data_IF_309347718201
#
_entry.id   IF_309347718201
#
_cell.length_a   1.000
_cell.length_b   1.000
_cell.length_c   1.000
_cell.angle_alpha   90.00
_cell.angle_beta   90.00
_cell.angle_gamma   90.00
#
_symmetry.space_group_name_H-M   'P 1'
#
loop_
_entity.id
_entity.type
_entity.pdbx_description
1 polymer ?
#
# COMPACT_ATOMS: atom_id res chain seq x y z
N UNK A 1 -16.05 -17.56 -6.52
CA UNK A 1 -15.69 -17.31 -7.38
C UNK A 1 -16.20 -16.27 -7.83
N UNK A 2 -17.83 -16.06 -8.25
CA UNK A 2 -18.18 -15.22 -8.47
C UNK A 2 -17.78 -13.53 -7.93
N UNK A 3 -17.98 -13.83 -6.93
CA UNK A 3 -17.96 -12.56 -5.97
C UNK A 3 -16.25 -12.25 -6.25
N UNK A 4 -15.08 -12.84 -5.96
CA UNK A 4 -13.59 -12.84 -6.61
C UNK A 4 -13.76 -12.06 -7.56
N UNK A 5 -14.66 -12.61 -8.81
CA UNK A 5 -14.45 -12.61 -10.20
C UNK A 5 -15.03 -10.63 -10.67
N UNK A 6 -16.07 -10.60 -9.73
CA UNK A 6 -16.61 -8.81 -9.91
C UNK A 6 -15.59 -8.14 -8.98
N UNK A 7 -14.99 -8.60 -8.18
CA UNK A 7 -13.93 -8.02 -7.46
C UNK A 7 -12.70 -7.77 -8.57
N UNK A 8 -12.34 -8.51 -9.04
CA UNK A 8 -11.20 -8.30 -10.38
C UNK A 8 -11.47 -7.32 -11.59
N UNK A 9 -12.98 -7.65 -12.05
CA UNK A 9 -13.31 -7.19 -13.24
C UNK A 9 -13.57 -5.44 -12.91
N UNK A 10 -13.34 -5.23 -11.65
CA UNK A 10 -13.44 -3.32 -11.45
C UNK A 10 -11.92 -2.98 -10.73
N UNK A 11 -10.85 -3.37 -11.10
CA UNK A 11 -9.80 -3.32 -10.63
C UNK A 11 -9.51 -2.24 -11.57
N UNK A 12 -10.13 -1.15 -11.55
CA UNK A 12 -9.44 0.20 -12.40
C UNK A 12 -7.86 0.89 -11.65
N UNK A 13 -7.07 1.60 -12.39
CA UNK A 13 -6.20 1.95 -11.82
C UNK A 13 -6.43 2.91 -10.97
N UNK A 14 -7.63 3.54 -10.72
CA UNK A 14 -8.06 4.23 -10.28
C UNK A 14 -8.66 3.73 -8.43
N UNK A 15 -8.93 2.58 -8.99
CA UNK A 15 -9.63 2.04 -7.41
C UNK A 15 -8.42 1.37 -6.66
N UNK A 16 -7.50 0.71 -7.41
CA UNK A 16 -6.24 0.42 -6.39
C UNK A 16 -5.92 2.20 -5.51
N UNK A 17 -5.50 3.15 -6.18
CA UNK A 17 -5.10 4.08 -5.80
C UNK A 17 -5.85 4.83 -4.57
N UNK A 18 -7.44 4.92 -5.13
CA UNK A 18 -8.29 5.38 -4.27
C UNK A 18 -7.84 4.41 -2.66
N UNK A 19 -8.31 3.12 -2.57
CA UNK A 19 -7.87 2.46 -1.61
C UNK A 19 -6.94 2.86 -0.86
N UNK A 20 -5.68 2.37 -1.81
CA UNK A 20 -4.16 3.08 -1.12
C UNK A 20 -4.37 4.06 -0.43
N UNK A 21 -4.57 5.28 -1.00
CA UNK A 21 -4.95 6.85 -0.52
C UNK A 21 -5.24 6.79 0.56
N UNK A 22 -6.63 5.96 0.96
CA UNK A 22 -7.38 6.02 2.21
C UNK A 22 -6.85 5.52 3.13
N UNK A 23 -5.97 4.40 2.63
CA UNK A 23 -5.23 3.89 4.13
C UNK A 23 -4.21 3.98 4.42
N UNK A 24 -3.26 5.08 3.54
CA UNK A 24 -2.50 5.62 3.77
C UNK A 24 -2.54 7.27 4.58
N UNK A 25 -3.39 7.66 4.52
CA UNK A 25 -3.38 9.19 4.73
C UNK A 25 -3.90 9.28 6.41
N UNK A 26 -4.73 8.07 7.33
CA UNK A 26 -4.66 7.92 8.50
C UNK A 26 -3.30 8.21 8.67
N UNK A 27 -2.20 7.20 8.21
CA UNK A 27 -0.74 7.05 8.80
C UNK A 27 -0.28 8.42 9.21
N UNK A 28 -0.18 9.82 8.68
CA UNK A 28 -0.23 10.52 9.23
C UNK A 28 -0.40 10.96 10.70
N UNK A 29 -1.37 10.21 11.10
CA UNK A 29 -2.03 10.71 12.32
C UNK A 29 -0.72 10.95 13.65
N UNK A 30 -0.22 11.48 14.39
CA UNK A 30 0.60 11.31 15.32
C UNK A 30 0.33 10.07 16.08
N UNK A 31 1.30 9.11 16.00
CA UNK A 31 1.49 7.74 17.09
C UNK A 31 0.26 6.81 16.37
N UNK A 32 -0.81 7.55 15.78
CA UNK A 32 -2.08 6.32 15.23
C UNK A 32 -0.87 5.62 14.08
N UNK A 33 -0.56 6.59 13.53
CA UNK A 33 0.25 6.23 11.96
C UNK A 33 0.82 4.81 12.22
N UNK A 34 1.75 4.71 12.80
CA UNK A 34 2.44 3.38 13.05
C UNK A 34 1.74 2.26 13.13
N UNK A 35 0.66 2.24 14.52
CA UNK A 35 -0.06 1.27 14.55
C UNK A 35 -1.14 0.94 13.36
N UNK A 36 -0.90 1.90 13.03
CA UNK A 36 -2.53 2.14 11.65
C UNK A 36 -1.62 1.06 10.64
N UNK A 37 -0.37 1.41 10.09
CA UNK A 37 0.69 0.72 9.24
C UNK A 37 1.23 -0.48 9.53
N UNK A 38 1.08 -0.88 11.12
CA UNK A 38 1.21 -2.23 11.26
C UNK A 38 -0.07 -3.23 11.50
N UNK A 39 -0.93 -2.60 11.44
CA UNK A 39 -2.23 -3.79 11.20
C UNK A 39 -2.53 -3.35 9.74
N UNK A 40 -2.18 -2.61 8.97
CA UNK A 40 -2.82 -2.94 7.31
C UNK A 40 -1.66 -3.64 7.22
N UNK A 41 -0.12 -3.91 7.22
CA UNK A 41 0.53 -4.91 7.03
C UNK A 41 0.43 -6.92 7.31
N UNK A 42 0.08 -6.51 8.81
CA UNK A 42 -0.83 -7.64 9.18
C UNK A 42 -2.18 -7.98 8.53
N UNK A 43 -2.93 -7.38 8.47
CA UNK A 43 -3.91 -7.64 7.28
C UNK A 43 -4.09 -7.81 5.93
N UNK A 44 -3.00 -7.47 5.25
CA UNK A 44 -2.51 -7.82 4.23
C UNK A 44 -2.12 -9.22 4.00
N UNK A 45 -0.81 -9.36 4.94
CA UNK A 45 -0.41 -10.94 4.81
C UNK A 45 -1.55 -12.12 5.18
N UNK A 46 -2.22 -11.78 6.34
CA UNK A 46 -3.02 -12.89 6.37
C UNK A 46 -3.97 -12.89 5.16
N UNK A 47 -4.48 -11.63 4.76
CA UNK A 47 -5.43 -11.87 3.47
C UNK A 47 -4.53 -12.96 1.87
N UNK A 48 -3.31 -12.66 2.01
CA UNK A 48 -2.56 -13.73 1.32
C UNK A 48 -2.13 -14.77 1.90
N UNK A 49 -1.99 -15.23 3.00
CA UNK A 49 -1.98 -16.21 3.79
C UNK A 49 -2.99 -17.45 2.84
N UNK A 50 -4.52 -16.78 3.45
CA UNK A 50 -5.52 -17.36 3.29
C UNK A 50 -5.68 -17.65 1.58
N UNK A 51 -4.92 -16.56 0.57
CA UNK A 51 -5.27 -17.18 -0.68
C UNK A 51 -4.14 -18.21 -1.43
N UNK A 52 -3.66 -18.35 -0.35
CA UNK A 52 -2.10 -19.25 -0.64
C UNK A 52 -2.46 -20.49 0.23
N UNK A 53 -3.77 -20.20 0.75
CA UNK A 53 -4.42 -22.18 1.47
C UNK A 53 -5.21 -22.16 0.19
N UNK A 54 -6.00 -21.52 -0.32
CA UNK A 54 -6.83 -22.00 -1.58
C UNK A 54 -6.17 -22.04 -2.94
N UNK A 55 -5.38 -21.89 -2.98
CA UNK A 55 -4.94 -22.05 -3.96
C UNK A 55 -3.53 -22.70 -4.28
N UNK A 56 -3.54 -24.24 -5.03
CA UNK A 56 -2.20 -24.89 -4.34
C UNK A 56 -1.02 -24.38 -5.61
N UNK A 57 -1.32 -23.52 -6.47
CA UNK A 57 -0.12 -22.79 -7.10
C UNK A 57 0.58 -21.88 -6.48
N UNK A 58 0.06 -21.65 -5.71
CA UNK A 58 0.54 -20.60 -4.48
C UNK A 58 1.50 -21.03 -3.30
N UNK A 59 1.22 -22.41 -3.31
CA UNK A 59 1.68 -23.15 -1.95
C UNK A 59 3.25 -23.23 -1.79
N UNK A 60 3.82 -22.67 -2.93
CA UNK A 60 5.26 -22.02 -2.62
C UNK A 60 6.01 -20.71 -2.88
N UNK A 61 4.97 -19.82 -3.13
CA UNK A 61 5.26 -19.09 -3.22
C UNK A 61 5.32 -17.84 -1.85
N UNK A 62 6.14 -17.12 -0.78
CA UNK A 62 5.94 -16.86 0.45
C UNK A 62 5.05 -15.28 -0.11
N UNK A 63 4.20 -15.68 0.67
CA UNK A 63 3.04 -14.47 0.42
C UNK A 63 3.33 -12.98 0.54
N UNK A 64 4.63 -12.56 1.17
CA UNK A 64 5.44 -11.55 0.92
C UNK A 64 5.88 -11.17 -0.62
N UNK A 65 6.26 -12.35 -0.84
CA UNK A 65 6.55 -12.03 -2.20
C UNK A 65 5.90 -11.75 -3.33
N UNK A 66 4.67 -11.68 -3.40
CA UNK A 66 3.66 -11.25 -4.10
C UNK A 66 3.39 -9.48 -4.19
N UNK A 67 3.99 -9.18 -3.10
CA UNK A 67 3.85 -7.45 -2.76
C UNK A 67 5.03 -7.02 -3.09
N UNK A 68 6.34 -7.99 -3.01
CA UNK A 68 7.51 -7.61 -3.83
C UNK A 68 7.64 -8.06 -5.14
N UNK A 69 6.76 -8.43 -5.96
CA UNK A 69 6.61 -8.96 -7.43
C UNK A 69 6.72 -7.89 -8.23
N UNK A 70 5.32 -7.06 -7.50
CA UNK A 70 4.87 -5.76 -8.45
C UNK A 70 5.79 -4.61 -8.03
N UNK A 71 5.90 -3.98 -9.44
CA UNK A 71 6.31 -2.39 -9.03
C UNK A 71 5.53 -1.72 -8.29
N UNK A 72 4.72 -1.76 -8.11
CA UNK A 72 3.36 -0.99 -7.18
C UNK A 72 3.31 -1.20 -5.92
N UNK A 73 3.55 -2.63 -5.29
CA UNK A 73 3.94 -3.17 -4.01
C UNK A 73 4.96 -2.33 -3.46
N UNK A 74 6.43 -2.09 -4.24
CA UNK A 74 7.19 -1.75 -3.72
C UNK A 74 6.90 -0.02 -3.11
N UNK A 75 6.11 0.53 -4.31
CA UNK A 75 5.54 1.99 -4.44
C UNK A 75 5.11 2.26 -3.11
N UNK A 76 3.82 1.68 -2.91
CA UNK A 76 3.33 1.36 -1.79
C UNK A 76 4.10 1.30 -0.36
N UNK A 77 4.81 0.48 -0.20
CA UNK A 77 5.45 0.12 0.97
C UNK A 77 6.41 1.44 1.07
N UNK A 78 6.91 1.81 0.27
CA UNK A 78 7.18 3.53 0.30
C UNK A 78 7.12 4.43 0.61
N UNK A 79 5.45 4.97 -0.07
CA UNK A 79 4.64 5.18 0.61
C UNK A 79 4.07 5.40 2.40
N UNK A 80 3.83 4.46 2.75
CA UNK A 80 3.35 4.18 3.88
C UNK A 80 4.41 4.13 5.22
N UNK A 81 5.97 3.53 4.44
CA UNK A 81 6.82 3.89 5.33
C UNK A 81 6.91 5.75 5.77
N UNK A 82 6.94 6.51 4.44
CA UNK A 82 7.04 7.95 4.81
C UNK A 82 5.88 8.43 5.58
N UNK A 83 4.87 7.64 5.12
CA UNK A 83 3.37 8.66 6.32
C UNK A 83 3.91 8.21 8.02
N UNK A 84 4.05 6.91 8.06
CA UNK A 84 4.69 5.77 9.40
C UNK A 84 5.59 7.02 10.08
N UNK A 85 6.66 7.12 8.89
CA UNK A 85 8.08 7.86 10.23
C UNK A 85 7.55 9.40 10.24
N UNK A 86 6.75 10.32 9.70
CA UNK A 86 6.25 11.10 10.04
C UNK A 86 5.52 10.89 11.24
N UNK A 87 4.10 10.14 11.43
CA UNK A 87 4.02 9.63 12.59
C UNK A 87 5.03 9.52 14.13
N UNK A 88 5.86 9.03 13.39
CA UNK A 88 6.81 8.44 14.97
C UNK A 88 7.69 9.98 15.34
N UNK A 89 8.15 10.57 14.28
CA UNK A 89 8.82 11.59 14.09
C UNK A 89 8.06 13.00 15.32
N UNK A 90 6.61 13.03 14.89
CA UNK A 90 5.91 13.70 15.54
C UNK A 90 5.42 13.58 16.66
N UNK A 91 5.63 12.31 17.25
CA UNK A 91 5.32 11.81 18.46
C UNK A 91 6.50 12.34 19.17
N UNK A 92 7.97 11.73 18.60
CA UNK A 92 9.10 11.98 19.14
C UNK A 92 9.01 13.54 19.90
N UNK A 93 8.97 14.54 18.78
CA UNK A 93 9.03 15.73 19.26
C UNK A 93 8.13 16.64 20.57
N UNK A 94 6.92 15.12 20.23
CA UNK A 94 6.05 15.67 21.49
C UNK A 94 6.52 15.34 22.80
N UNK A 95 7.20 14.12 23.18
CA UNK A 95 7.57 13.38 24.01
C UNK A 95 8.66 14.65 24.96
N UNK A 96 9.77 15.00 23.68
CA UNK A 96 10.84 16.01 23.71
C UNK A 96 10.23 17.53 24.15
N UNK A 97 9.05 17.93 23.76
CA UNK A 97 8.43 19.10 23.81
C UNK A 97 9.45 20.13 22.57
N UNK A 98 9.49 19.74 21.89
CA UNK A 98 9.75 20.19 20.63
C UNK A 98 9.14 21.01 19.64
N UNK A 99 9.01 22.18 19.07
CA UNK A 99 7.80 22.92 18.16
C UNK A 99 7.97 21.70 17.04
N UNK A 100 6.34 21.85 17.31
CA UNK A 100 6.13 20.90 15.87
C UNK A 100 5.57 21.78 14.28
N UNK A 101 5.51 23.47 14.74
CA UNK A 101 4.90 24.64 13.75
C UNK A 101 5.50 24.30 12.39
N UNK A 102 6.83 24.17 12.60
CA UNK A 102 7.57 23.98 11.37
C UNK A 102 7.09 23.21 10.09
N UNK A 103 6.95 21.95 11.14
CA UNK A 103 5.97 20.51 10.33
C UNK A 103 5.68 20.43 9.05
N UNK A 104 4.20 21.55 9.29
CA UNK A 104 2.95 21.18 8.76
C UNK A 104 3.52 21.50 7.01
N UNK A 105 4.73 22.57 6.60
CA UNK A 105 5.52 22.32 5.39
C UNK A 105 5.60 21.09 4.91
N UNK A 106 6.34 20.94 5.87
CA UNK A 106 7.16 19.29 5.44
C UNK A 106 6.02 18.33 5.18
N UNK A 107 5.03 17.65 6.19
CA UNK A 107 3.68 16.98 5.51
C UNK A 107 3.30 17.15 4.54
N UNK A 108 2.96 18.65 4.27
CA UNK A 108 2.15 18.40 3.10
C UNK A 108 3.08 18.43 1.82
N UNK A 109 4.37 18.89 2.27
CA UNK A 109 5.23 18.15 0.63
C UNK A 109 5.20 16.29 0.72
N UNK A 110 5.62 15.99 2.40
CA UNK A 110 4.99 14.36 1.93
C UNK A 110 4.15 13.14 1.50
N UNK A 111 2.77 14.15 1.91
CA UNK A 111 1.61 13.66 1.29
C UNK A 111 1.31 13.85 -0.11
N UNK A 112 2.19 14.92 -0.75
CA UNK A 112 2.35 15.09 -2.07
C UNK A 112 2.89 14.08 -2.98
N UNK A 113 4.08 13.78 -2.25
CA UNK A 113 5.08 12.82 -2.56
C UNK A 113 4.67 11.20 -2.63
N UNK A 114 3.73 10.96 -1.50
CA UNK A 114 2.84 9.74 -1.12
C UNK A 114 1.86 9.38 -2.08
N UNK A 115 1.25 10.53 -2.65
CA UNK A 115 -0.16 10.78 -3.86
C UNK A 115 0.37 10.69 -4.99
N UNK A 116 1.02 10.78 -5.48
CA UNK A 116 2.58 11.10 -6.21
C UNK A 116 3.14 9.64 -6.55
N UNK A 117 3.88 9.18 -5.90
CA UNK A 117 3.90 7.32 -5.77
C UNK A 117 3.00 6.46 -5.79
N UNK A 118 1.73 6.73 -5.34
CA UNK A 118 0.76 5.57 -4.89
C UNK A 118 -0.06 5.91 -6.72
N UNK A 119 -0.12 6.98 -7.24
CA UNK A 119 -0.63 7.31 -8.77
C UNK A 119 0.00 7.05 -9.75
N UNK A 120 1.40 7.16 -9.72
CA UNK A 120 2.39 6.41 -10.31
C UNK A 120 2.37 4.83 -10.34
N UNK A 121 2.18 4.12 -9.20
CA UNK A 121 2.25 2.93 -8.77
C UNK A 121 0.83 2.19 -9.53
N UNK A 122 -0.61 2.77 -9.40
CA UNK A 122 -1.51 1.86 -9.59
C UNK A 122 -1.90 2.34 -11.47
N UNK A 123 -0.69 3.16 -11.87
CA UNK A 123 -0.51 3.11 -13.67
C UNK A 123 -0.08 2.50 -13.80
N UNK A 124 1.44 2.51 -13.25
CA UNK A 124 2.40 0.59 -13.32
C UNK A 124 1.91 -0.29 -13.46
N UNK A 125 0.89 -0.23 -12.24
CA UNK A 125 0.33 -2.21 -12.40
C UNK A 125 -0.57 -2.22 -13.57
N UNK A 126 -1.48 -1.05 -13.62
CA UNK A 126 -2.78 -1.10 -14.75
C UNK A 126 -1.67 -1.56 -15.92
N UNK A 127 -0.66 -1.14 -16.43
CA UNK A 127 0.28 -1.15 -17.98
C UNK A 127 0.88 -2.85 -17.31
N UNK A 128 1.19 -2.83 -16.48
CA UNK A 128 1.79 -3.85 -16.17
C UNK A 128 0.86 -5.57 -16.48
N UNK A 129 -0.13 -5.17 -16.19
CA UNK A 129 -1.13 -6.64 -16.17
C UNK A 129 -1.83 -6.26 -17.71
N UNK A 130 -1.91 -5.40 -18.27
CA UNK A 130 -2.00 -5.16 -19.75
C UNK A 130 -0.85 -5.31 -20.66
N UNK A 131 0.48 -5.51 -20.39
CA UNK A 131 1.33 -5.89 -21.18
C UNK A 131 1.54 -7.41 -21.15
N UNK A 132 0.96 -8.56 -20.19
CA UNK A 132 1.09 -9.82 -20.00
C UNK A 132 0.36 -9.67 -21.41
N UNK A 133 1.25 -11.32 -22.09
CA UNK A 133 0.67 -11.40 -23.55
C UNK A 133 -0.20 -12.32 -22.90
N UNK A 134 -1.56 -12.59 -23.45
CA UNK A 134 -2.58 -12.92 -23.44
C UNK A 134 -2.29 -14.49 -24.07
N UNK A 135 -1.45 -15.11 -24.46
CA UNK A 135 -0.86 -16.48 -24.56
C UNK A 135 -0.90 -17.51 -23.50
N UNK A 136 -0.92 -16.79 -22.55
CA UNK A 136 -1.42 -18.10 -21.17
C UNK A 136 -2.68 -17.94 -20.79
N UNK A 137 -2.90 -19.33 -20.27
CA UNK A 137 -4.52 -19.41 -19.70
C UNK A 137 -4.50 -18.89 -18.57
N UNK A 138 -6.16 -17.74 -19.10
CA UNK A 138 -6.38 -16.96 -17.51
C UNK A 138 -6.87 -17.75 -16.65
N UNK A 139 -6.37 -17.74 -15.65
CA UNK A 139 -6.38 -18.72 -14.31
C UNK A 139 -7.70 -17.96 -13.61
#
# INVERSE_FOLDING_TARGET
MEEFESLIADIDAVGIFTHNILLALPMFIPGFGIAWGAFAAFSTGMAFSVLQDANPMLENIPSLTILFMSPFGLMEIAAYSIAMSRSYMIVHKMIKRISIRSDFRVIGLEVAILIGLLLAGGFIEYYFIQSIPTDMPKI
#
